data_IF_440878932816
#
_entry.id   IF_440878932816
#
_cell.length_a   1.000
_cell.length_b   1.000
_cell.length_c   1.000
_cell.angle_alpha   90.00
_cell.angle_beta   90.00
_cell.angle_gamma   90.00
#
_symmetry.space_group_name_H-M   'P 1'
#
loop_
_entity.id
_entity.type
_entity.pdbx_description
1 polymer ?
#
# COMPACT_ATOMS: atom_id res chain seq x y z
N UNK A 1 51.49 -10.83 38.39
CA UNK A 1 50.47 -11.77 37.60
C UNK A 1 50.34 -12.83 38.28
N UNK A 2 49.51 -13.38 39.04
CA UNK A 2 49.25 -14.95 39.73
C UNK A 2 48.17 -15.40 38.98
N UNK A 3 48.99 -16.72 38.04
CA UNK A 3 48.01 -17.60 37.68
C UNK A 3 47.18 -18.69 38.41
N UNK A 4 46.18 -18.71 38.59
CA UNK A 4 46.10 -19.88 39.30
C UNK A 4 46.32 -21.30 38.85
N UNK A 5 46.43 -22.26 40.41
CA UNK A 5 46.80 -23.44 39.86
C UNK A 5 45.41 -24.32 38.81
N UNK A 6 44.16 -23.55 38.95
CA UNK A 6 43.49 -24.09 37.74
C UNK A 6 43.16 -23.72 36.74
N UNK A 7 43.74 -22.67 36.32
CA UNK A 7 43.86 -21.92 34.77
C UNK A 7 45.16 -22.44 34.63
N UNK A 8 46.48 -22.61 35.04
CA UNK A 8 47.26 -23.89 34.33
C UNK A 8 46.94 -25.37 34.53
N UNK A 9 46.36 -25.97 35.07
CA UNK A 9 45.67 -27.58 34.71
C UNK A 9 44.74 -27.39 33.87
N UNK A 10 43.63 -25.96 33.55
CA UNK A 10 43.39 -25.79 32.47
C UNK A 10 43.70 -25.86 31.24
N UNK A 11 44.90 -25.03 31.13
CA UNK A 11 46.00 -24.58 30.37
C UNK A 11 46.73 -25.79 29.71
N UNK A 12 47.36 -26.50 30.48
CA UNK A 12 48.62 -28.03 30.24
C UNK A 12 46.91 -29.07 29.72
N UNK A 13 45.85 -29.07 29.80
CA UNK A 13 44.78 -30.04 29.20
C UNK A 13 44.80 -29.59 28.08
N UNK A 14 44.26 -28.29 27.48
CA UNK A 14 44.21 -27.77 26.67
C UNK A 14 45.45 -27.80 25.55
N UNK A 15 46.29 -28.06 26.19
CA UNK A 15 47.76 -27.63 25.08
C UNK A 15 48.26 -29.11 24.75
N UNK A 16 48.02 -30.20 25.45
CA UNK A 16 48.15 -32.24 24.94
C UNK A 16 46.66 -32.12 24.82
N UNK A 17 45.42 -31.54 24.64
CA UNK A 17 44.36 -31.52 23.82
C UNK A 17 44.47 -32.11 22.20
N UNK A 18 44.33 -33.26 21.66
CA UNK A 18 44.52 -33.71 20.28
C UNK A 18 43.43 -32.47 19.37
N UNK A 19 44.54 -31.97 18.93
CA UNK A 19 43.41 -30.65 17.64
C UNK A 19 42.83 -31.32 16.51
N UNK A 20 43.65 -32.23 16.15
CA UNK A 20 42.19 -32.85 15.21
C UNK A 20 41.40 -34.15 15.59
N UNK A 21 41.39 -34.04 16.42
CA UNK A 21 40.27 -34.63 17.29
C UNK A 21 38.84 -33.67 17.66
N UNK A 22 39.61 -32.41 18.42
CA UNK A 22 38.57 -31.11 18.64
C UNK A 22 38.61 -30.71 16.92
N UNK A 23 38.97 -30.79 16.53
CA UNK A 23 38.31 -29.99 15.21
C UNK A 23 37.04 -30.77 14.16
N UNK A 24 37.66 -31.80 14.56
CA UNK A 24 36.77 -33.55 14.06
C UNK A 24 35.29 -32.96 15.07
N UNK A 25 35.27 -33.35 16.04
CA UNK A 25 34.35 -32.96 16.91
C UNK A 25 33.21 -31.76 17.09
N UNK A 26 34.34 -30.84 16.92
CA UNK A 26 33.46 -29.52 16.65
C UNK A 26 32.45 -29.59 15.01
N UNK A 27 33.41 -30.01 14.21
CA UNK A 27 32.81 -30.24 12.60
C UNK A 27 31.55 -31.34 12.56
N UNK A 28 31.61 -31.91 13.56
CA UNK A 28 30.32 -33.10 13.67
C UNK A 28 28.81 -32.70 14.35
N UNK A 29 29.61 -31.71 15.52
CA UNK A 29 28.54 -31.32 16.12
C UNK A 29 28.12 -30.34 15.03
N UNK A 30 28.87 -29.02 14.31
CA UNK A 30 28.21 -28.30 13.29
C UNK A 30 27.19 -28.81 12.34
N UNK A 31 27.54 -29.90 11.92
CA UNK A 31 27.30 -31.19 11.00
C UNK A 31 25.63 -31.23 11.35
N UNK A 32 25.62 -32.10 12.41
CA UNK A 32 24.23 -32.28 13.43
C UNK A 32 23.91 -31.18 13.94
N UNK A 33 23.76 -29.97 14.31
CA UNK A 33 23.40 -28.91 14.17
C UNK A 33 22.35 -28.56 13.06
N UNK A 34 23.04 -28.94 11.98
CA UNK A 34 22.62 -28.34 10.88
C UNK A 34 21.77 -28.92 10.53
N UNK A 35 22.04 -30.17 10.32
CA UNK A 35 20.73 -31.65 10.12
C UNK A 35 19.79 -31.87 11.19
N UNK A 36 20.04 -30.97 12.47
CA UNK A 36 18.85 -31.19 13.36
C UNK A 36 17.92 -29.98 13.01
N UNK A 37 18.36 -28.88 12.44
CA UNK A 37 17.70 -27.64 12.44
C UNK A 37 17.16 -27.95 11.23
N UNK A 38 17.90 -28.29 10.00
CA UNK A 38 17.08 -28.80 8.78
C UNK A 38 15.36 -29.93 8.83
N UNK A 39 15.95 -30.42 9.50
CA UNK A 39 14.81 -31.91 10.11
C UNK A 39 13.53 -31.17 10.52
N UNK A 40 13.37 -30.01 11.88
CA UNK A 40 12.78 -29.16 12.35
C UNK A 40 12.42 -27.98 11.35
N UNK A 41 13.06 -27.53 10.32
CA UNK A 41 12.39 -26.65 9.28
C UNK A 41 11.42 -27.57 8.43
N UNK A 42 11.79 -28.75 8.37
CA UNK A 42 11.11 -29.58 7.32
C UNK A 42 9.85 -29.82 7.58
N UNK A 43 9.95 -29.86 9.14
CA UNK A 43 8.61 -29.90 10.14
C UNK A 43 7.60 -29.08 10.13
N UNK A 44 7.88 -27.54 10.17
CA UNK A 44 7.91 -26.19 10.41
C UNK A 44 7.14 -25.83 9.38
N UNK A 45 5.24 -25.93 9.40
CA UNK A 45 4.73 -25.26 8.55
C UNK A 45 4.47 -24.36 8.66
N UNK A 46 4.18 -23.06 7.33
CA UNK A 46 3.78 -21.79 7.46
C UNK A 46 2.33 -21.58 8.69
N UNK A 47 1.46 -22.38 8.48
CA UNK A 47 0.39 -22.34 9.70
C UNK A 47 0.89 -22.43 11.02
N UNK A 48 2.23 -23.53 11.27
CA UNK A 48 2.58 -23.30 13.03
C UNK A 48 3.43 -21.90 12.96
N UNK A 49 4.10 -21.45 12.47
CA UNK A 49 4.39 -20.50 12.14
C UNK A 49 3.89 -18.78 12.37
N UNK A 50 2.91 -19.26 11.83
CA UNK A 50 1.26 -17.78 12.01
C UNK A 50 1.24 -18.30 13.49
N UNK A 51 1.07 -19.42 13.93
CA UNK A 51 0.39 -19.69 15.45
C UNK A 51 1.66 -19.05 16.51
N UNK A 52 2.65 -18.69 16.27
CA UNK A 52 3.57 -18.37 17.39
C UNK A 52 3.73 -16.89 17.01
N UNK A 53 3.23 -16.00 16.14
CA UNK A 53 3.43 -14.60 16.20
C UNK A 53 2.39 -14.32 17.42
N UNK A 54 3.37 -12.94 17.85
CA UNK A 54 2.34 -12.19 19.12
C UNK A 54 1.31 -11.04 18.52
N UNK A 55 0.96 -10.85 17.19
CA UNK A 55 0.21 -10.32 16.60
C UNK A 55 -0.63 -11.78 15.13
N UNK A 56 -1.81 -11.36 15.68
CA UNK A 56 -2.85 -11.89 14.51
C UNK A 56 -2.25 -11.36 13.25
N UNK A 57 -1.76 -12.34 13.15
CA UNK A 57 -1.18 -11.79 10.77
C UNK A 57 -2.27 -11.28 10.04
N UNK A 58 -3.23 -11.61 10.28
CA UNK A 58 -4.60 -11.58 9.35
C UNK A 58 -5.00 -9.89 9.74
N UNK A 59 -5.23 -9.68 11.00
CA UNK A 59 -4.97 -8.31 11.45
C UNK A 59 -4.13 -7.13 10.99
N UNK A 60 -2.97 -7.58 10.82
CA UNK A 60 -1.48 -7.23 10.59
C UNK A 60 -1.75 -7.23 8.48
N UNK A 61 -2.14 -7.76 8.06
CA UNK A 61 -2.56 -7.89 6.96
C UNK A 61 -3.68 -6.81 6.22
N UNK A 62 -4.91 -6.86 6.95
CA UNK A 62 -5.92 -5.85 7.12
C UNK A 62 -5.44 -4.64 7.39
N UNK A 63 -5.24 -4.54 8.30
CA UNK A 63 -4.80 -3.28 8.77
C UNK A 63 -3.88 -2.35 7.15
N UNK A 64 -2.51 -3.59 7.13
CA UNK A 64 -2.44 -2.89 5.64
C UNK A 64 -2.47 -2.61 4.66
N UNK A 65 -3.74 -3.81 4.31
CA UNK A 65 -4.42 -3.57 3.09
C UNK A 65 -5.19 -2.59 2.90
N UNK A 66 -6.04 -2.39 3.94
CA UNK A 66 -7.41 -0.65 4.64
C UNK A 66 -6.24 0.53 4.65
N UNK A 67 -4.86 0.41 5.28
CA UNK A 67 -4.30 1.49 5.69
C UNK A 67 -4.90 1.96 6.70
N UNK A 68 -4.75 3.61 6.89
CA UNK A 68 -5.52 4.23 7.87
C UNK A 68 -7.15 4.89 7.19
N UNK A 69 -7.92 4.02 6.65
CA UNK A 69 -9.24 4.39 6.12
C UNK A 69 -9.74 5.86 5.63
N UNK A 70 -8.48 6.85 5.37
CA UNK A 70 -8.77 7.64 5.20
C UNK A 70 -8.81 7.60 3.20
N UNK A 71 -9.84 8.69 2.71
CA UNK A 71 -9.76 8.72 1.57
C UNK A 71 -9.65 9.71 0.80
N UNK A 72 -9.24 10.11 -0.28
CA UNK A 72 -9.30 11.27 -1.20
C UNK A 72 -10.71 12.24 -1.21
N UNK A 73 -10.30 13.54 -0.83
CA UNK A 73 -11.64 13.70 -0.82
C UNK A 73 -12.60 14.12 -2.08
N UNK A 74 -11.69 14.22 -3.08
CA UNK A 74 -12.31 14.64 -4.38
C UNK A 74 -13.09 12.80 -4.99
N UNK A 75 -11.74 12.59 -5.49
CA UNK A 75 -11.90 11.09 -6.42
C UNK A 75 -12.11 9.97 -5.15
N UNK A 76 -12.38 9.80 -4.12
CA UNK A 76 -12.20 8.71 -2.87
C UNK A 76 -11.32 7.59 -3.05
N UNK A 77 -10.43 7.94 -3.88
CA UNK A 77 -8.94 6.64 -3.58
C UNK A 77 -8.21 6.33 -2.29
N UNK A 78 -8.41 5.44 -2.05
CA UNK A 78 -8.02 5.17 -0.82
C UNK A 78 -6.50 5.98 -0.16
N UNK A 79 -6.16 6.24 0.98
CA UNK A 79 -4.85 6.46 1.40
C UNK A 79 -3.50 5.79 1.71
N UNK A 80 -2.85 6.17 0.96
CA UNK A 80 -1.21 5.00 0.97
C UNK A 80 -0.43 5.46 1.85
N UNK A 81 -0.44 6.54 2.60
CA UNK A 81 0.72 7.09 3.54
C UNK A 81 1.33 5.92 4.15
N UNK A 82 0.81 4.62 4.59
CA UNK A 82 1.63 3.69 5.22
C UNK A 82 1.14 3.32 6.69
N UNK A 83 1.00 2.18 6.99
CA UNK A 83 0.36 2.03 8.10
C UNK A 83 -1.03 2.77 8.92
N UNK A 84 -1.01 2.83 10.12
CA UNK A 84 -1.85 3.47 10.67
C UNK A 84 -1.84 4.99 11.46
N UNK A 85 -0.62 5.36 11.39
CA UNK A 85 -0.03 5.98 12.07
C UNK A 85 0.59 7.07 11.21
N UNK A 86 -0.33 8.15 10.87
CA UNK A 86 0.48 9.49 9.86
C UNK A 86 -0.42 10.60 9.74
N UNK A 87 -0.10 11.58 10.21
CA UNK A 87 -0.76 13.02 9.44
C UNK A 87 -1.43 13.70 8.59
N UNK A 88 -0.41 13.00 7.14
CA UNK A 88 -0.72 13.70 5.88
C UNK A 88 -0.93 12.47 5.40
N UNK A 89 -2.03 12.50 4.48
CA UNK A 89 -2.78 11.90 3.86
C UNK A 89 -2.07 11.86 2.04
N UNK A 90 -1.99 10.45 1.39
CA UNK A 90 -1.60 11.27 0.03
C UNK A 90 -1.99 9.79 -0.87
N UNK A 91 -2.57 9.46 -2.25
CA UNK A 91 -2.45 8.50 -3.21
C UNK A 91 -1.60 8.96 -4.28
N UNK A 92 -1.54 7.66 -4.80
CA UNK A 92 0.14 7.72 -6.07
C UNK A 92 -1.39 7.90 -7.59
N UNK A 93 -2.12 6.87 -6.75
CA UNK A 93 -3.08 6.60 -8.19
C UNK A 93 -4.50 6.79 -7.99
N UNK A 94 -4.56 8.70 -8.24
CA UNK A 94 -5.99 9.05 -8.65
C UNK A 94 -6.69 8.75 -9.33
N UNK A 95 -8.38 8.72 -9.06
CA UNK A 95 -8.86 8.13 -10.61
C UNK A 95 -9.94 9.16 -10.60
N UNK A 96 -10.55 9.33 -11.75
CA UNK A 96 -11.88 9.94 -12.08
C UNK A 96 -12.80 10.64 -11.03
N UNK A 97 -12.83 11.93 -10.79
CA UNK A 97 -13.76 12.51 -9.69
C UNK A 97 -15.00 12.13 -9.33
N UNK A 98 -15.54 11.50 -10.65
CA UNK A 98 -17.25 10.95 -10.95
C UNK A 98 -17.41 9.44 -9.66
N UNK A 99 -16.01 8.93 -9.90
CA UNK A 99 -16.29 7.53 -8.92
C UNK A 99 -16.23 8.05 -7.30
N UNK A 100 -16.14 9.46 -7.24
CA UNK A 100 -15.63 10.00 -6.07
C UNK A 100 -17.44 10.73 -5.69
N UNK A 101 -18.29 10.48 -6.51
CA UNK A 101 -19.73 11.05 -6.81
C UNK A 101 -19.49 12.32 -6.97
N UNK A 102 -18.59 13.11 -7.60
CA UNK A 102 -18.68 14.30 -8.19
C UNK A 102 -19.39 14.34 -9.74
N UNK A 103 -20.21 15.49 -9.64
CA UNK A 103 -21.09 15.64 -10.96
C UNK A 103 -20.64 17.03 -11.69
N UNK A 104 -21.21 17.30 -12.57
CA UNK A 104 -21.55 18.93 -12.93
C UNK A 104 -22.63 19.22 -12.84
N UNK A 105 -22.49 20.69 -11.87
CA UNK A 105 -23.94 21.23 -11.71
C UNK A 105 -24.94 21.24 -12.95
N UNK A 106 -24.55 21.66 -13.97
CA UNK A 106 -25.41 22.02 -15.23
C UNK A 106 -26.24 20.94 -15.67
N UNK A 107 -24.79 20.05 -16.24
CA UNK A 107 -25.44 18.48 -16.60
C UNK A 107 -25.41 17.61 -15.80
N UNK A 108 -25.53 17.36 -14.71
CA UNK A 108 -25.42 16.53 -13.39
C UNK A 108 -24.98 15.09 -14.03
N UNK A 109 -24.35 15.47 -15.30
CA UNK A 109 -22.86 14.10 -15.45
C UNK A 109 -21.80 14.02 -14.55
N UNK A 110 -21.86 12.99 -14.39
CA UNK A 110 -20.31 12.43 -13.35
C UNK A 110 -19.13 13.46 -14.26
N UNK A 111 -18.28 13.61 -13.55
CA UNK A 111 -17.01 14.25 -13.75
C UNK A 111 -16.01 13.53 -14.50
N UNK A 112 -15.02 13.30 -14.87
CA UNK A 112 -14.13 12.59 -15.36
C UNK A 112 -12.73 12.76 -15.50
N UNK A 113 -12.64 14.19 -14.75
CA UNK A 113 -11.16 14.74 -14.45
C UNK A 113 -10.81 14.02 -13.51
N UNK A 114 -9.26 14.13 -13.32
CA UNK A 114 -8.81 13.57 -11.97
C UNK A 114 -8.57 14.78 -11.18
N UNK A 115 -8.45 14.10 -9.98
CA UNK A 115 -8.21 15.55 -8.69
C UNK A 115 -6.88 16.37 -9.12
N UNK A 116 -5.65 15.35 -9.24
CA UNK A 116 -4.51 15.43 -9.34
C UNK A 116 -4.17 16.80 -10.62
N UNK A 117 -5.01 17.13 -11.97
CA UNK A 117 -5.67 18.00 -12.56
C UNK A 117 -6.17 19.12 -12.22
N UNK A 118 -7.12 19.09 -11.32
CA UNK A 118 -8.26 19.54 -11.12
C UNK A 118 -7.47 20.91 -9.83
N UNK A 119 -6.56 20.29 -8.93
CA UNK A 119 -6.26 21.05 -7.85
C UNK A 119 -5.23 21.86 -8.95
N UNK A 120 -4.22 21.85 -10.33
CA UNK A 120 -3.79 22.95 -10.43
C UNK A 120 -4.44 23.59 -11.64
N UNK A 121 -5.94 23.11 -12.06
CA UNK A 121 -6.71 24.40 -12.86
C UNK A 121 -7.06 25.05 -12.27
N UNK A 122 -8.11 26.28 -12.70
CA UNK A 122 -8.39 27.29 -12.60
C UNK A 122 -10.67 26.90 -11.83
N UNK A 123 -10.35 25.52 -12.32
CA UNK A 123 -12.10 24.92 -11.86
C UNK A 123 -12.50 25.31 -10.00
N UNK A 124 -13.41 24.98 -9.74
CA UNK A 124 -14.26 25.36 -8.45
C UNK A 124 -14.54 23.31 -8.45
N UNK A 125 -14.67 23.62 -6.97
CA UNK A 125 -15.08 22.35 -5.98
C UNK A 125 -15.91 22.48 -5.37
N UNK A 126 -17.46 21.69 -4.71
CA UNK A 126 -18.19 22.06 -3.47
C UNK A 126 -18.41 20.65 -2.71
N UNK A 127 -18.40 20.48 -1.63
CA UNK A 127 -19.07 19.68 -1.34
C UNK A 127 -19.19 20.29 0.03
N UNK A 128 -19.51 18.31 1.08
CA UNK A 128 -19.91 18.76 2.63
C UNK A 128 -19.20 19.44 3.22
N UNK A 129 -17.79 19.33 2.98
CA UNK A 129 -17.00 20.30 3.82
C UNK A 129 -16.90 21.42 3.37
N UNK A 130 -17.01 22.20 2.54
CA UNK A 130 -17.27 23.56 1.73
C UNK A 130 -18.91 23.94 2.10
N UNK A 131 -19.99 23.27 2.93
CA UNK A 131 -21.38 23.27 2.95
C UNK A 131 -21.96 23.86 1.20
N UNK A 132 -21.12 23.29 0.56
CA UNK A 132 -22.00 23.21 -0.85
C UNK A 132 -21.50 24.27 -1.55
N UNK A 133 -21.31 25.45 -1.11
CA UNK A 133 -20.47 26.74 -1.70
C UNK A 133 -19.10 26.32 -2.69
N UNK A 134 -19.12 26.90 -3.63
CA UNK A 134 -17.95 26.95 -4.55
C UNK A 134 -16.72 27.68 -4.12
N UNK A 135 -15.39 26.66 -4.21
CA UNK A 135 -14.12 27.01 -3.87
C UNK A 135 -13.16 26.47 -4.98
N UNK A 136 -12.53 27.39 -5.28
CA UNK A 136 -10.79 27.02 -6.28
C UNK A 136 -10.44 25.88 -5.75
N UNK A 137 -10.20 24.94 -6.53
CA UNK A 137 -9.51 23.64 -5.97
C UNK A 137 -7.68 24.21 -5.68
N UNK A 138 -7.48 25.22 -6.51
CA UNK A 138 -6.17 25.69 -5.76
C UNK A 138 -6.30 26.07 -4.19
N UNK A 139 -7.22 26.07 -3.59
CA UNK A 139 -7.46 26.29 -2.16
C UNK A 139 -7.91 25.21 -1.29
N UNK A 140 -7.91 24.00 -2.10
CA UNK A 140 -8.62 22.95 -1.06
C UNK A 140 -7.56 22.76 0.27
N UNK A 141 -6.81 22.66 0.58
CA UNK A 141 -5.75 22.76 1.51
C UNK A 141 -6.83 23.65 2.94
N UNK A 142 -6.99 25.23 2.65
CA UNK A 142 -8.11 25.17 3.73
C UNK A 142 -9.36 24.57 4.10
N UNK A 143 -9.54 23.63 3.10
CA UNK A 143 -10.76 22.78 4.32
C UNK A 143 -9.82 20.86 3.83
N UNK A 144 -9.22 20.62 3.54
CA UNK A 144 -8.27 19.33 3.85
C UNK A 144 -6.59 19.52 3.67
N UNK A 145 -6.65 20.49 5.10
CA UNK A 145 -5.02 20.67 5.71
C UNK A 145 -3.87 19.54 5.35
N UNK A 146 -4.73 18.35 5.82
CA UNK A 146 -3.68 17.03 5.95
C UNK A 146 -3.83 16.12 4.47
N UNK A 147 -4.56 16.48 3.50
CA UNK A 147 -4.41 16.01 2.10
C UNK A 147 -3.41 16.27 1.07
N UNK A 148 -2.37 15.85 1.13
CA UNK A 148 -1.31 16.35 -0.03
C UNK A 148 -1.80 15.60 -1.43
N UNK A 149 -2.49 16.19 -2.21
CA UNK A 149 -2.60 15.79 -3.38
C UNK A 149 -1.87 16.53 -4.74
N UNK A 150 -0.29 15.81 -4.63
CA UNK A 150 0.72 15.96 -5.23
C UNK A 150 0.21 16.02 -6.78
N UNK A 151 0.59 16.45 -7.57
CA UNK A 151 0.68 15.93 -9.18
C UNK A 151 0.94 14.81 -9.33
N UNK A 152 -0.11 13.87 -9.84
CA UNK A 152 0.42 12.15 -10.15
C UNK A 152 1.10 12.94 -11.83
N UNK A 153 1.96 12.08 -11.79
CA UNK A 153 2.92 12.40 -12.73
C UNK A 153 2.70 11.86 -14.01
N UNK A 154 1.66 11.42 -14.23
CA UNK A 154 0.22 11.56 -15.05
C UNK A 154 -0.18 12.57 -15.57
N UNK A 155 -1.09 12.84 -14.61
CA UNK A 155 -2.11 14.05 -14.70
C UNK A 155 -3.56 13.76 -14.86
N UNK A 156 -3.81 11.84 -15.27
CA UNK A 156 -4.35 11.49 -15.84
C UNK A 156 -5.13 10.33 -15.30
N UNK A 157 -6.19 9.94 -15.75
CA UNK A 157 -6.57 8.63 -15.17
C UNK A 157 -5.87 6.96 -15.38
N UNK A 158 -5.38 6.55 -14.56
CA UNK A 158 -4.65 5.25 -15.03
C UNK A 158 -6.01 4.78 -16.32
N UNK A 159 -5.13 3.73 -17.44
CA UNK A 159 -6.57 3.38 -18.03
C UNK A 159 -7.58 1.91 -17.23
N UNK A 160 -6.68 1.56 -16.43
CA UNK A 160 -7.75 0.99 -15.29
C UNK A 160 -9.12 2.06 -14.77
N UNK A 161 -8.92 2.79 -14.24
CA UNK A 161 -9.69 3.65 -14.01
C UNK A 161 -11.13 4.09 -15.23
N UNK A 162 -10.18 4.74 -16.28
CA UNK A 162 -11.11 4.81 -17.75
C UNK A 162 -11.92 3.57 -18.14
N UNK A 163 -11.09 2.41 -17.55
CA UNK A 163 -11.82 1.13 -18.47
C UNK A 163 -13.13 0.74 -17.09
N UNK A 164 -13.04 1.40 -15.94
CA UNK A 164 -13.57 0.90 -15.36
C UNK A 164 -14.78 1.84 -14.65
N UNK A 165 -14.70 3.22 -15.05
CA UNK A 165 -15.99 4.34 -14.98
C UNK A 165 -16.33 4.14 -16.29
N UNK A 166 -16.00 4.07 -17.91
CA UNK A 166 -16.54 3.88 -18.72
C UNK A 166 -17.67 2.68 -19.32
N UNK A 167 -17.14 1.09 -18.41
CA UNK A 167 -17.82 -0.17 -18.28
C UNK A 167 -19.20 0.22 -17.49
N UNK A 168 -18.89 0.76 -15.93
CA UNK A 168 -20.13 0.96 -15.17
C UNK A 168 -20.46 2.36 -15.21
N UNK A 169 -20.22 3.00 -16.15
CA UNK A 169 -20.96 4.22 -16.12
C UNK A 169 -22.31 4.67 -15.88
N UNK A 170 -23.19 3.83 -16.36
CA UNK A 170 -24.85 3.78 -15.80
C UNK A 170 -25.09 4.00 -14.80
N UNK A 171 -23.95 2.66 -14.01
CA UNK A 171 -24.47 2.30 -12.99
C UNK A 171 -24.17 3.18 -11.58
N UNK A 172 -22.54 3.85 -11.92
CA UNK A 172 -22.47 4.62 -10.83
C UNK A 172 -23.49 5.97 -11.32
N UNK A 173 -23.92 5.83 -12.93
CA UNK A 173 -24.93 7.59 -12.43
C UNK A 173 -26.13 6.87 -11.56
N UNK A 174 -26.82 5.93 -11.85
CA UNK A 174 -27.81 5.60 -11.07
C UNK A 174 -27.62 5.82 -9.75
N UNK A 175 -26.48 5.15 -9.06
CA UNK A 175 -26.03 4.97 -7.47
C UNK A 175 -26.25 6.35 -6.93
N UNK A 176 -25.90 7.34 -7.83
CA UNK A 176 -25.24 8.55 -7.52
C UNK A 176 -26.05 9.68 -7.90
N UNK A 177 -27.50 9.32 -8.19
CA UNK A 177 -28.72 10.10 -8.98
C UNK A 177 -27.76 11.07 -9.86
N UNK A 178 -27.39 10.82 -10.62
CA UNK A 178 -26.25 11.72 -11.33
C UNK A 178 -26.75 11.20 -12.80
N UNK A 179 -26.45 11.89 -14.31
CA UNK A 179 -26.24 11.31 -15.30
C UNK A 179 -25.18 10.70 -15.60
N UNK A 180 -24.99 9.84 -16.70
CA UNK A 180 -23.93 9.27 -17.06
C UNK A 180 -22.58 10.15 -17.49
N UNK A 181 -21.30 10.13 -17.47
CA UNK A 181 -20.42 10.83 -17.48
C UNK A 181 -20.40 10.83 -19.17
N UNK A 182 -20.01 11.83 -19.78
CA UNK A 182 -19.16 11.87 -21.14
C UNK A 182 -17.85 11.35 -21.56
N UNK A 183 -18.17 10.05 -21.38
CA UNK A 183 -16.84 9.16 -22.48
C UNK A 183 -15.89 10.20 -23.24
N UNK A 184 -15.14 10.20 -23.88
CA UNK A 184 -14.44 10.58 -24.77
C UNK A 184 -14.41 9.35 -25.71
N UNK A 185 -14.48 9.50 -26.79
CA UNK A 185 -14.39 8.46 -27.97
C UNK A 185 -13.13 7.75 -28.00
N UNK A 186 -12.10 8.66 -27.55
CA UNK A 186 -10.64 7.92 -27.59
C UNK A 186 -10.81 7.17 -26.29
N UNK A 187 -11.19 6.59 -25.13
CA UNK A 187 -11.04 5.76 -24.35
C UNK A 187 -11.49 4.43 -24.40
N UNK A 188 -10.82 3.96 -25.50
CA UNK A 188 -10.77 2.70 -26.22
C UNK A 188 -10.13 1.76 -25.73
N UNK A 189 -10.45 1.56 -24.38
CA UNK A 189 -9.35 0.47 -23.35
C UNK A 189 -9.61 -0.86 -23.56
N UNK A 190 -8.98 -1.87 -23.70
CA UNK A 190 -9.46 -3.19 -24.02
C UNK A 190 -9.35 -3.17 -22.58
N UNK A 191 -9.55 -4.82 -21.65
CA UNK A 191 -9.77 -5.27 -20.71
C UNK A 191 -8.61 -5.67 -20.15
N UNK A 192 -7.47 -6.29 -21.39
CA UNK A 192 -6.35 -6.59 -21.25
C UNK A 192 -4.87 -5.34 -20.86
N UNK A 193 -5.41 -4.03 -21.67
CA UNK A 193 -4.95 -3.10 -21.39
C UNK A 193 -5.16 -2.54 -19.77
N UNK A 194 -6.64 -2.16 -19.53
CA UNK A 194 -7.04 -1.79 -18.31
C UNK A 194 -6.22 -3.26 -17.00
N UNK A 195 -6.14 -4.11 -17.51
CA UNK A 195 -5.05 -5.34 -16.72
C UNK A 195 -4.00 -4.98 -16.73
N UNK A 196 -2.81 -4.60 -17.57
CA UNK A 196 -1.24 -4.36 -17.53
C UNK A 196 -1.37 -2.98 -16.90
N UNK A 197 -1.71 -2.01 -16.91
CA UNK A 197 -2.09 -0.47 -16.18
C UNK A 197 -2.43 -1.10 -14.80
N UNK A 198 -2.72 -1.34 -14.55
CA UNK A 198 -2.55 -2.09 -12.78
C UNK A 198 -1.67 -2.31 -12.47
N UNK A 199 -0.84 -3.27 -13.04
CA UNK A 199 0.05 -4.15 -12.95
C UNK A 199 1.24 -3.30 -12.99
N UNK A 200 0.98 -2.57 -14.30
CA UNK A 200 2.71 -1.31 -13.75
C UNK A 200 2.44 -0.27 -12.94
N UNK A 201 1.16 -0.26 -12.30
CA UNK A 201 0.98 0.49 -11.01
C UNK A 201 1.58 0.19 -9.28
N UNK A 202 1.17 -1.07 -9.43
CA UNK A 202 1.57 -1.99 -8.14
C UNK A 202 2.49 -2.98 -8.50
#
# INVERSE_FOLDING_TARGET
MVISQDALGAFMILNNADQEQFAHWLTQCVKDMANTLGEKFKHTNIQMKLKKLHVNPQNELFTKLIGCGNQCPFCKAPCEAGGRFHTEHWTSLHRPEGLGRFRWRETQKLVIDVCSSSVLSDKNFRCNATNGEWHPYKRYTDFFPDWENAPDASLQASDYWKYVLKKFNKRFAEAYDAKPADILSLWHISLEQAKASIKESF
#
